data_IF_370425953916
#
_entry.id   IF_370425953916
#
_cell.length_a   1.000
_cell.length_b   1.000
_cell.length_c   1.000
_cell.angle_alpha   90.00
_cell.angle_beta   90.00
_cell.angle_gamma   90.00
#
_symmetry.space_group_name_H-M   'P 1'
#
loop_
_entity.id
_entity.type
_entity.pdbx_description
1 polymer ?
#
# COMPACT_ATOMS: atom_id res chain seq x y z
N UNK A 1 15.57 -33.02 -22.73
CA UNK A 1 14.72 -31.90 -23.13
C UNK A 1 15.59 -30.95 -22.07
N UNK A 2 16.55 -29.92 -22.91
CA UNK A 2 16.19 -28.39 -21.47
C UNK A 2 15.49 -27.87 -21.71
N UNK A 3 14.78 -27.46 -20.28
CA UNK A 3 13.74 -26.52 -19.99
C UNK A 3 14.48 -25.43 -20.15
N UNK A 4 14.02 -24.00 -20.92
CA UNK A 4 13.76 -23.28 -21.03
C UNK A 4 13.28 -22.12 -19.84
N UNK A 5 14.69 -21.69 -19.29
CA UNK A 5 14.31 -20.66 -18.35
C UNK A 5 13.82 -19.56 -18.78
N UNK A 6 12.68 -19.53 -18.26
CA UNK A 6 11.53 -18.21 -18.48
C UNK A 6 12.28 -17.22 -17.95
N UNK A 7 12.94 -15.83 -18.23
CA UNK A 7 13.76 -15.28 -17.68
C UNK A 7 12.27 -14.12 -16.87
N UNK A 8 12.47 -14.25 -15.64
CA UNK A 8 11.68 -13.44 -14.49
C UNK A 8 12.03 -12.07 -15.30
N UNK A 9 11.73 -11.61 -15.99
CA UNK A 9 12.33 -9.83 -16.46
C UNK A 9 11.80 -8.98 -16.57
N UNK A 10 10.41 -8.70 -16.82
CA UNK A 10 9.29 -8.03 -17.54
C UNK A 10 7.88 -7.74 -16.78
N UNK A 11 7.61 -9.31 -16.99
CA UNK A 11 6.12 -9.58 -16.21
C UNK A 11 5.55 -9.01 -14.69
N UNK A 12 6.75 -9.21 -14.15
CA UNK A 12 6.68 -8.89 -12.60
C UNK A 12 6.48 -7.47 -12.52
N UNK A 13 7.62 -6.49 -12.97
CA UNK A 13 7.30 -5.30 -12.92
C UNK A 13 5.94 -4.52 -13.25
N UNK A 14 5.28 -4.53 -14.43
CA UNK A 14 4.45 -4.37 -14.80
C UNK A 14 3.10 -4.60 -13.52
N UNK A 15 3.09 -5.54 -12.94
CA UNK A 15 2.28 -6.72 -12.22
C UNK A 15 2.21 -5.28 -11.12
N UNK A 16 3.31 -5.51 -10.75
CA UNK A 16 3.92 -4.35 -9.60
C UNK A 16 3.26 -3.30 -9.63
N UNK A 17 3.29 -2.22 -10.81
CA UNK A 17 2.93 -1.24 -10.89
C UNK A 17 1.55 -1.04 -11.15
N UNK A 18 0.89 -1.93 -11.68
CA UNK A 18 -0.71 -1.84 -11.43
C UNK A 18 -0.79 -1.75 -9.93
N UNK A 19 -0.01 -2.97 -9.19
CA UNK A 19 -0.81 -2.87 -7.97
C UNK A 19 -0.41 -1.51 -7.00
N UNK A 20 0.88 -1.21 -7.34
CA UNK A 20 0.79 0.06 -6.81
C UNK A 20 0.29 1.21 -7.07
N UNK A 21 -0.66 1.35 -8.20
CA UNK A 21 -1.28 2.48 -8.79
C UNK A 21 -2.68 2.64 -7.23
N UNK A 22 -3.20 1.85 -7.11
CA UNK A 22 -4.19 1.56 -6.04
C UNK A 22 -3.90 2.21 -4.63
N UNK A 23 -2.49 1.39 -4.20
CA UNK A 23 -1.84 1.74 -3.03
C UNK A 23 -1.52 3.05 -2.72
N UNK A 24 -1.35 3.78 -4.03
CA UNK A 24 -0.91 5.07 -3.99
C UNK A 24 -2.01 6.42 -4.23
N UNK A 25 -3.21 6.06 -4.64
CA UNK A 25 -3.71 7.27 -5.70
C UNK A 25 -5.53 7.08 -4.06
N UNK A 26 -5.60 6.01 -3.83
CA UNK A 26 -6.54 5.52 -3.14
C UNK A 26 -6.65 6.33 -1.57
N UNK A 27 -5.32 6.13 -0.66
CA UNK A 27 -5.52 6.86 0.17
C UNK A 27 -5.02 8.03 0.21
N UNK A 28 -4.30 8.91 -1.24
CA UNK A 28 -4.03 9.77 -1.28
C UNK A 28 -5.97 10.83 -1.57
N UNK A 29 -6.58 10.08 -2.02
CA UNK A 29 -7.74 10.40 -2.68
C UNK A 29 -8.44 10.59 -1.38
N UNK A 30 -8.15 9.80 -0.28
CA UNK A 30 -9.33 9.87 0.35
C UNK A 30 -8.81 10.77 1.26
N UNK A 31 -7.17 11.08 2.01
CA UNK A 31 -6.88 12.04 2.27
C UNK A 31 -6.98 13.53 1.56
N UNK A 32 -7.46 13.89 0.66
CA UNK A 32 -8.29 14.59 0.13
C UNK A 32 -9.50 14.78 0.38
N UNK A 33 -10.36 13.87 0.10
CA UNK A 33 -11.65 13.89 0.29
C UNK A 33 -12.16 14.41 1.95
N UNK A 34 -11.23 13.70 2.93
CA UNK A 34 -11.41 14.25 4.24
C UNK A 34 -11.21 15.75 4.19
N UNK A 35 -9.92 16.39 3.59
CA UNK A 35 -9.97 17.68 3.65
C UNK A 35 -11.28 18.45 3.08
N UNK A 36 -11.94 18.10 2.34
CA UNK A 36 -12.73 18.44 1.17
C UNK A 36 -14.47 18.63 2.00
N UNK A 37 -14.50 17.48 2.68
CA UNK A 37 -15.76 16.68 3.29
C UNK A 37 -15.64 16.84 4.76
N UNK A 38 -16.20 17.15 5.59
CA UNK A 38 -16.19 16.79 6.91
C UNK A 38 -16.70 15.65 7.42
N UNK A 39 -17.41 15.22 6.94
CA UNK A 39 -18.43 14.14 7.15
C UNK A 39 -17.80 12.78 6.64
N UNK A 40 -16.25 12.63 6.08
CA UNK A 40 -15.74 11.52 6.20
C UNK A 40 -14.70 11.74 7.70
N UNK A 41 -14.46 13.28 7.82
CA UNK A 41 -13.71 13.46 8.96
C UNK A 41 -14.27 12.91 10.14
N UNK A 42 -15.45 12.98 10.59
CA UNK A 42 -16.16 13.03 11.47
C UNK A 42 -16.83 11.42 11.79
N UNK A 43 -16.83 10.35 10.50
CA UNK A 43 -16.81 9.44 10.25
C UNK A 43 -15.72 8.34 11.15
N UNK A 44 -14.02 9.13 11.27
CA UNK A 44 -12.85 7.84 11.28
C UNK A 44 -12.78 8.24 12.53
N UNK A 45 -12.19 7.03 12.89
CA UNK A 45 -11.53 6.89 14.56
C UNK A 45 -10.98 7.44 14.88
N UNK A 46 -9.56 7.97 13.64
CA UNK A 46 -8.31 8.92 13.75
C UNK A 46 -8.62 10.61 13.88
N UNK A 47 -10.53 11.02 13.57
CA UNK A 47 -10.31 11.94 13.05
C UNK A 47 -10.53 12.98 11.93
N UNK A 48 -10.18 13.85 11.40
CA UNK A 48 -9.69 14.28 9.96
C UNK A 48 -8.63 14.51 9.41
N UNK A 49 -7.35 14.87 10.80
CA UNK A 49 -6.55 15.35 10.98
C UNK A 49 -5.89 13.88 10.72
N UNK A 50 -5.65 12.83 11.65
CA UNK A 50 -5.43 12.01 11.65
C UNK A 50 -5.73 10.66 10.80
N UNK A 51 -6.54 10.88 9.97
CA UNK A 51 -6.60 10.30 8.65
C UNK A 51 -6.19 10.72 7.44
N UNK A 52 -6.07 12.01 7.30
CA UNK A 52 -5.30 12.88 6.56
C UNK A 52 -3.69 12.02 6.51
N UNK A 53 -3.18 12.32 7.62
CA UNK A 53 -2.02 12.20 7.81
C UNK A 53 -1.40 10.35 7.36
N UNK A 54 -2.37 9.91 7.82
CA UNK A 54 -2.69 7.83 7.36
C UNK A 54 -2.12 8.17 5.86
N UNK A 55 -3.49 8.77 5.40
CA UNK A 55 -3.84 8.22 3.43
C UNK A 55 -1.91 9.16 2.89
N UNK A 56 -2.03 10.26 3.31
CA UNK A 56 -0.61 11.11 2.31
C UNK A 56 0.64 10.44 3.32
N UNK A 57 1.06 9.61 4.32
CA UNK A 57 2.09 8.50 4.69
C UNK A 57 2.12 7.70 3.75
N UNK A 58 0.25 6.65 3.82
CA UNK A 58 0.47 5.54 3.05
C UNK A 58 0.98 5.47 1.54
N UNK A 59 0.71 6.73 0.80
CA UNK A 59 0.44 7.11 -0.62
C UNK A 59 2.47 7.26 -0.79
N UNK A 60 2.85 8.19 0.14
CA UNK A 60 4.06 8.19 -0.02
C UNK A 60 4.94 7.02 0.55
N UNK A 61 5.01 6.09 1.43
CA UNK A 61 5.43 5.06 1.77
C UNK A 61 5.12 3.68 0.48
N UNK A 62 4.28 3.80 0.11
CA UNK A 62 3.72 2.78 -1.00
C UNK A 62 4.89 3.31 -2.42
N UNK A 63 4.01 4.38 -2.92
CA UNK A 63 5.08 4.76 -3.97
C UNK A 63 6.85 4.65 -3.45
N UNK A 64 7.47 4.81 -2.09
CA UNK A 64 8.79 4.21 -1.99
C UNK A 64 8.87 3.13 -1.68
N UNK A 65 7.96 2.35 -1.66
CA UNK A 65 8.11 0.60 -1.33
C UNK A 65 8.37 0.26 -2.74
N UNK A 66 7.08 0.54 -3.55
CA UNK A 66 6.70 -0.26 -5.10
C UNK A 66 8.06 0.32 -5.81
N UNK A 67 9.28 1.55 -5.83
CA UNK A 67 10.08 1.66 -6.04
C UNK A 67 11.46 0.70 -5.86
N UNK A 68 11.40 0.92 -4.65
CA UNK A 68 12.44 -0.36 -4.15
C UNK A 68 12.45 -1.76 -4.46
N UNK A 69 10.85 -2.14 -4.49
CA UNK A 69 10.94 -3.55 -5.41
C UNK A 69 11.27 -3.80 -6.66
N UNK A 70 10.61 -2.82 -7.57
CA UNK A 70 11.08 -2.27 -8.85
C UNK A 70 12.62 -2.37 -8.88
N UNK A 71 13.35 -1.74 -8.32
CA UNK A 71 14.90 -1.65 -8.20
C UNK A 71 15.19 -2.71 -7.62
N UNK A 72 14.84 -3.41 -7.27
CA UNK A 72 15.44 -5.11 -6.28
C UNK A 72 16.37 -4.50 -5.19
N UNK A 73 15.79 -3.53 -4.54
CA UNK A 73 16.76 -2.77 -3.40
C UNK A 73 17.47 -3.38 -2.51
N UNK A 74 18.04 -4.26 -1.60
CA UNK A 74 18.20 -5.26 -0.52
C UNK A 74 18.51 -4.55 -0.12
N UNK A 75 18.43 -5.62 1.87
CA UNK A 75 19.10 -4.99 3.08
C UNK A 75 18.79 -4.12 4.05
N UNK A 76 19.12 -3.57 5.03
CA UNK A 76 18.47 -2.79 5.74
C UNK A 76 17.03 -1.80 5.35
N UNK A 77 17.40 -0.85 4.34
CA UNK A 77 16.66 -0.56 3.47
C UNK A 77 15.23 -0.92 3.18
N UNK A 78 15.34 -1.88 2.73
CA UNK A 78 14.18 -2.86 2.58
C UNK A 78 13.27 -2.92 3.54
N UNK A 79 14.01 -3.71 4.61
CA UNK A 79 13.57 -3.94 5.71
C UNK A 79 12.68 -3.23 6.11
N UNK A 80 13.58 -1.84 6.69
CA UNK A 80 12.65 -0.61 7.48
C UNK A 80 11.88 -0.38 6.18
N UNK A 81 11.53 -0.19 5.19
CA UNK A 81 10.03 0.23 4.42
C UNK A 81 9.29 -1.28 4.26
N UNK A 82 9.87 -2.01 4.43
CA UNK A 82 8.48 -2.87 4.40
C UNK A 82 7.35 -2.92 6.28
N UNK A 83 8.49 -3.01 7.33
CA UNK A 83 7.55 -2.76 8.34
C UNK A 83 7.22 -1.40 8.05
N UNK A 84 7.86 -0.44 8.02
CA UNK A 84 6.85 1.07 7.73
C UNK A 84 5.92 1.14 7.23
N UNK A 85 5.53 0.01 5.78
CA UNK A 85 4.45 -0.42 5.03
C UNK A 85 3.04 -1.36 5.71
N UNK A 86 3.77 -2.04 6.50
CA UNK A 86 3.56 -2.78 7.21
C UNK A 86 2.09 -2.07 8.42
N UNK A 87 3.01 -1.00 8.54
CA UNK A 87 2.21 -0.08 9.78
C UNK A 87 1.27 0.52 8.97
N UNK A 88 1.72 1.18 7.65
CA UNK A 88 0.98 2.36 7.10
C UNK A 88 -0.13 1.52 6.68
N UNK A 89 -0.24 0.12 5.93
CA UNK A 89 -1.31 -0.59 5.66
C UNK A 89 -2.18 -1.04 6.83
N UNK A 90 -1.82 -1.47 8.11
CA UNK A 90 -2.66 -1.93 8.90
C UNK A 90 -3.37 -0.41 9.33
N UNK A 91 -2.93 0.43 9.45
CA UNK A 91 -3.88 1.71 10.03
C UNK A 91 -4.67 2.23 8.33
N UNK A 92 -3.99 2.12 7.43
CA UNK A 92 -5.18 2.12 6.48
C UNK A 92 -6.85 1.23 6.02
N UNK A 93 -6.33 -0.12 6.46
CA UNK A 93 -6.97 -0.66 7.17
C UNK A 93 -8.07 -0.36 7.94
N UNK A 94 -7.70 -0.32 8.90
CA UNK A 94 -8.23 0.59 10.60
C UNK A 94 -9.10 1.38 10.13
N UNK A 95 -8.89 2.50 9.13
CA UNK A 95 -9.62 3.65 8.91
C UNK A 95 -10.53 3.43 8.00
N UNK A 96 -10.14 2.51 7.36
CA UNK A 96 -11.54 1.17 6.30
C UNK A 96 -12.14 0.68 6.88
N UNK A 97 -11.87 0.16 8.12
CA UNK A 97 -12.91 -0.60 8.42
C UNK A 97 -13.82 0.47 9.51
N UNK A 98 -13.14 2.24 10.28
CA UNK A 98 -14.34 2.71 10.77
C UNK A 98 -15.05 3.30 10.10
N UNK A 99 -15.21 3.49 8.67
CA UNK A 99 -15.66 3.74 7.30
C UNK A 99 -17.18 2.88 6.82
N UNK A 100 -16.72 1.80 7.18
CA UNK A 100 -17.55 0.51 6.94
C UNK A 100 -18.71 0.72 7.58
N UNK A 101 -18.24 0.98 8.85
CA UNK A 101 -19.48 1.32 10.32
C UNK A 101 -20.22 2.77 10.09
N UNK A 102 -19.87 3.47 9.55
CA UNK A 102 -20.15 4.61 9.65
C UNK A 102 -21.45 4.51 8.40
N UNK A 103 -21.58 3.88 7.66
CA UNK A 103 -22.68 3.31 6.54
C UNK A 103 -22.62 4.75 5.43
N UNK A 104 -23.94 4.39 4.58
CA UNK A 104 -24.19 5.53 3.77
C UNK A 104 -23.13 5.47 2.60
N UNK A 105 -22.96 6.60 2.02
CA UNK A 105 -21.92 7.19 0.50
C UNK A 105 -20.16 6.51 0.77
N UNK A 106 -19.81 6.56 2.46
CA UNK A 106 -18.76 6.43 3.06
C UNK A 106 -18.33 4.51 2.88
N UNK A 107 -19.19 3.81 2.66
CA UNK A 107 -18.59 2.33 2.02
C UNK A 107 -18.12 2.48 0.77
N UNK A 108 -17.74 3.55 -0.19
CA UNK A 108 -17.10 3.86 -1.00
C UNK A 108 -15.60 3.92 -0.87
N UNK A 109 -15.44 4.63 0.09
CA UNK A 109 -14.01 4.96 0.50
C UNK A 109 -13.33 3.83 1.23
N UNK A 110 -14.51 3.03 2.01
CA UNK A 110 -14.44 2.45 3.04
C UNK A 110 -13.59 0.97 1.79
N UNK A 111 -14.31 0.60 0.68
CA UNK A 111 -13.86 -0.32 -0.10
C UNK A 111 -12.98 0.19 -0.62
N UNK A 112 -12.47 1.17 -1.41
CA UNK A 112 -11.29 1.81 -1.38
C UNK A 112 -10.05 1.84 -0.77
N UNK A 113 -10.12 2.03 0.41
CA UNK A 113 -9.31 1.80 1.59
C UNK A 113 -8.94 0.82 1.59
N UNK A 114 -9.45 -0.38 1.50
CA UNK A 114 -9.26 -1.78 1.61
C UNK A 114 -8.55 -2.30 0.83
N UNK A 115 -8.71 -2.08 -0.57
CA UNK A 115 -8.22 -2.49 -1.91
C UNK A 115 -6.84 -1.32 -1.97
N UNK A 116 -6.57 -0.77 -1.02
CA UNK A 116 -5.50 0.16 -1.11
C UNK A 116 -4.27 -0.92 0.20
N UNK A 117 -5.20 -1.33 1.44
CA UNK A 117 -4.21 -1.57 2.38
C UNK A 117 -4.19 -3.57 1.45
N UNK A 118 -4.87 -3.54 0.80
CA UNK A 118 -4.62 -5.00 0.76
C UNK A 118 -3.23 -5.05 -0.87
N UNK A 119 -3.36 -4.00 -1.51
CA UNK A 119 -2.04 -3.86 -2.35
C UNK A 119 -0.93 -3.12 -1.63
N UNK A 120 -1.21 -2.57 -0.49
CA UNK A 120 0.43 -2.05 0.16
C UNK A 120 0.88 -3.62 0.65
N UNK A 121 0.00 -4.54 0.90
CA UNK A 121 0.69 -5.48 1.57
C UNK A 121 1.11 -6.74 0.45
N UNK A 122 0.93 -6.23 -0.71
CA UNK A 122 1.36 -7.03 -1.69
C UNK A 122 2.36 -6.48 -2.24
N UNK A 123 2.85 -5.28 -2.31
CA UNK A 123 4.23 -4.42 -2.23
C UNK A 123 5.06 -4.67 -1.12
N UNK A 124 4.47 -4.82 0.42
CA UNK A 124 5.47 -5.34 1.55
C UNK A 124 5.86 -6.46 0.99
N UNK A 125 5.20 -7.66 0.23
CA UNK A 125 5.39 -8.88 -0.19
C UNK A 125 6.80 -8.83 -0.99
N UNK A 126 6.29 -7.88 -2.30
CA UNK A 126 7.23 -7.52 -3.23
C UNK A 126 8.44 -7.03 -2.53
N UNK A 127 8.81 -6.37 -1.71
CA UNK A 127 9.75 -5.53 -1.71
C UNK A 127 10.76 -6.88 -0.52
N UNK A 128 10.02 -7.34 0.14
CA UNK A 128 10.87 -8.63 1.25
C UNK A 128 10.75 -9.57 0.23
N UNK A 129 10.48 -10.46 -0.23
CA UNK A 129 10.71 -11.21 -1.41
C UNK A 129 11.84 -11.18 -1.98
N UNK A 130 12.53 -10.19 -1.99
CA UNK A 130 13.74 -9.01 -2.82
C UNK A 130 14.86 -10.27 -1.99
N UNK A 131 14.92 -10.99 -1.70
CA UNK A 131 15.85 -11.55 -0.53
C UNK A 131 16.56 -13.04 -1.14
N UNK A 132 17.34 -13.12 -0.50
CA UNK A 132 18.60 -14.29 -1.24
C UNK A 132 18.06 -15.66 -1.72
N UNK A 133 17.62 -15.67 -2.55
CA UNK A 133 17.66 -17.23 -3.65
C UNK A 133 19.15 -17.08 -3.64
N UNK A 134 20.14 -16.92 -3.48
CA UNK A 134 21.44 -17.23 -4.20
C UNK A 134 22.90 -17.08 -3.11
N UNK A 135 22.77 -17.65 -1.67
CA UNK A 135 23.36 -17.99 -0.91
C UNK A 135 23.37 -18.81 0.19
N UNK A 136 24.29 -20.12 -0.31
CA UNK A 136 23.68 -21.72 0.77
C UNK A 136 22.74 -21.77 0.39
N UNK A 137 23.32 -22.73 -0.88
CA UNK A 137 23.19 -24.58 -0.34
C UNK A 137 23.51 -25.34 -1.88
#
# INVERSE_FOLDING_TARGET
MPRESVKPGRAGGLGLFLLAVPAVVEPAVTALAVAMFPEIADASLLGGAGTIAVGVAAAVLAAVGAALALRGTRGLAASIIAVLLSVAGGLVALVAFSLLFAGGALIIFAILLLHAAFSIAMIVRAVTRSGPEGVAQ
#
